data_IF_737726775006
#
_entry.id   IF_737726775006
#
_cell.length_a   1.000
_cell.length_b   1.000
_cell.length_c   1.000
_cell.angle_alpha   90.00
_cell.angle_beta   90.00
_cell.angle_gamma   90.00
#
_symmetry.space_group_name_H-M   'P 1'
#
loop_
_entity.id
_entity.type
_entity.pdbx_description
1 polymer ?
#
# COMPACT_ATOMS: atom_id res chain seq x y z
N UNK A 1 -19.02 -9.24 -4.39
CA UNK A 1 -18.87 -7.61 -5.09
C UNK A 1 -19.71 -6.68 -4.98
N UNK A 2 -21.08 -7.18 -5.57
CA UNK A 2 -22.26 -6.27 -5.28
C UNK A 2 -22.29 -5.59 -4.04
N UNK A 3 -22.40 -6.62 -3.10
CA UNK A 3 -22.58 -6.01 -1.55
C UNK A 3 -21.42 -4.89 -1.27
N UNK A 4 -20.56 -5.04 -1.52
CA UNK A 4 -19.42 -3.74 -1.54
C UNK A 4 -19.52 -2.84 -2.21
N UNK A 5 -19.41 -2.57 -3.92
CA UNK A 5 -19.93 -1.64 -4.21
C UNK A 5 -21.52 -0.67 -3.74
N UNK A 6 -22.15 -1.12 -3.42
CA UNK A 6 -23.26 -0.74 -2.99
C UNK A 6 -23.14 0.13 -1.47
N UNK A 7 -22.59 -0.53 -1.05
CA UNK A 7 -21.47 0.03 0.59
C UNK A 7 -20.36 1.38 0.10
N UNK A 8 -19.52 0.94 -0.96
CA UNK A 8 -18.86 1.85 -1.30
C UNK A 8 -18.79 3.05 -1.51
N UNK A 9 -20.63 2.84 -2.86
CA UNK A 9 -20.84 4.08 -3.50
C UNK A 9 -19.76 4.97 -4.13
N UNK A 10 -19.04 4.37 -5.25
CA UNK A 10 -17.76 4.98 -5.96
C UNK A 10 -18.36 6.37 -6.56
N UNK A 11 -17.22 6.91 -6.14
CA UNK A 11 -18.02 8.40 -6.77
C UNK A 11 -16.09 8.83 -7.37
N UNK A 12 -15.37 8.01 -7.65
CA UNK A 12 -13.84 8.64 -8.56
C UNK A 12 -14.27 7.10 -9.00
N UNK A 13 -12.99 7.25 -9.87
CA UNK A 13 -12.70 5.44 -11.33
C UNK A 13 -11.77 4.95 -9.86
N UNK A 14 -10.93 5.79 -9.37
CA UNK A 14 -9.79 4.81 -8.53
C UNK A 14 -10.23 4.00 -7.29
N UNK A 15 -11.58 4.17 -6.94
CA UNK A 15 -12.58 3.58 -5.78
C UNK A 15 -12.91 2.05 -6.58
N UNK A 16 -12.96 2.25 -8.16
CA UNK A 16 -13.37 0.77 -9.16
C UNK A 16 -12.10 0.29 -9.25
N UNK A 17 -11.07 1.04 -9.04
CA UNK A 17 -9.88 0.30 -9.47
C UNK A 17 -9.62 -0.37 -7.92
N UNK A 18 -10.02 -0.18 -7.20
CA UNK A 18 -8.98 -0.32 -5.53
C UNK A 18 -10.25 -1.83 -5.22
N UNK A 19 -11.80 -1.37 -5.61
CA UNK A 19 -12.00 -2.45 -5.46
C UNK A 19 -11.91 -3.96 -6.14
N UNK A 20 -11.47 -3.46 -7.51
CA UNK A 20 -11.36 -5.04 -8.37
C UNK A 20 -10.17 -5.57 -7.70
N UNK A 21 -8.68 -4.53 -7.15
CA UNK A 21 -7.84 -5.08 -6.67
C UNK A 21 -7.82 -5.83 -5.35
N UNK A 22 -8.47 -5.16 -4.44
CA UNK A 22 -9.04 -5.39 -2.74
C UNK A 22 -10.00 -7.56 -2.70
N UNK A 23 -11.14 -7.28 -3.77
CA UNK A 23 -11.67 -8.28 -3.98
C UNK A 23 -11.11 -9.33 -4.68
N UNK A 24 -10.36 -10.09 -3.69
CA UNK A 24 -9.14 -11.38 -3.80
C UNK A 24 -9.09 -11.61 -2.77
N UNK A 25 -9.26 -13.06 -2.57
CA UNK A 25 -8.61 -13.94 -0.90
C UNK A 25 -7.24 -13.25 -0.62
N UNK A 26 -7.36 -12.71 0.62
CA UNK A 26 -6.50 -11.77 1.47
C UNK A 26 -6.84 -10.75 1.17
N UNK A 27 -6.65 -9.85 0.46
CA UNK A 27 -6.97 -8.56 0.81
C UNK A 27 -8.24 -8.40 0.82
N UNK A 28 -9.23 -9.28 0.19
CA UNK A 28 -10.91 -8.80 1.33
C UNK A 28 -11.22 -8.67 2.80
N UNK A 29 -10.66 -8.88 3.67
CA UNK A 29 -10.57 -8.10 5.07
C UNK A 29 -10.16 -6.71 4.90
N UNK A 30 -10.18 -5.89 3.83
CA UNK A 30 -9.63 -4.89 4.22
C UNK A 30 -10.77 -3.79 3.41
N UNK A 31 -11.51 -4.57 2.84
CA UNK A 31 -13.02 -3.78 2.28
C UNK A 31 -13.24 -2.79 3.25
N UNK A 32 -13.84 -3.41 4.33
CA UNK A 32 -14.77 -2.95 5.49
C UNK A 32 -13.93 -1.39 5.49
N UNK A 33 -12.60 -1.75 6.27
CA UNK A 33 -11.98 -0.40 6.74
C UNK A 33 -11.67 0.54 5.51
N UNK A 34 -10.83 0.08 3.98
CA UNK A 34 -11.44 1.10 2.85
C UNK A 34 -12.86 1.92 3.14
N UNK A 35 -13.75 1.13 2.87
CA UNK A 35 -15.09 1.87 3.07
C UNK A 35 -15.56 2.83 3.85
N UNK A 36 -15.16 2.27 5.27
CA UNK A 36 -15.01 3.26 6.33
C UNK A 36 -14.72 4.49 6.49
N UNK A 37 -12.76 4.44 6.05
CA UNK A 37 -12.44 5.51 5.91
C UNK A 37 -12.65 6.31 4.75
N UNK A 38 -13.33 6.08 3.62
CA UNK A 38 -13.70 7.16 2.63
C UNK A 38 -14.91 7.69 2.83
N UNK A 39 -15.86 6.82 3.81
CA UNK A 39 -16.95 7.49 4.02
C UNK A 39 -16.74 8.36 5.96
N UNK A 40 -15.38 8.44 6.32
CA UNK A 40 -15.09 9.26 7.45
C UNK A 40 -15.75 9.06 8.73
N UNK A 41 -15.98 7.42 8.60
CA UNK A 41 -16.35 6.54 9.89
C UNK A 41 -15.17 6.43 10.57
N UNK A 42 -13.95 5.97 9.58
CA UNK A 42 -12.46 5.76 10.17
C UNK A 42 -11.70 6.95 10.02
N UNK A 43 -10.89 7.02 11.03
CA UNK A 43 -9.30 7.90 10.81
C UNK A 43 -8.79 7.41 9.93
N UNK A 44 -8.00 8.21 9.05
CA UNK A 44 -7.51 7.63 8.10
C UNK A 44 -5.73 8.04 8.61
N UNK A 45 -5.60 6.48 9.77
CA UNK A 45 -3.96 6.52 9.74
C UNK A 45 -2.69 6.53 8.74
N UNK A 46 -1.85 7.19 8.64
CA UNK A 46 -0.27 6.86 7.93
C UNK A 46 0.74 6.71 8.95
N UNK A 47 1.54 5.77 8.37
CA UNK A 47 2.53 4.64 9.18
C UNK A 47 3.45 6.38 9.49
N UNK A 48 3.57 6.93 8.50
CA UNK A 48 4.46 8.52 8.45
C UNK A 48 4.13 9.48 7.52
N UNK A 49 4.31 10.65 7.76
CA UNK A 49 4.08 11.65 7.27
C UNK A 49 4.65 11.70 5.63
N UNK A 50 5.16 11.50 5.06
CA UNK A 50 5.52 11.48 4.02
C UNK A 50 5.16 10.32 3.45
N UNK A 51 4.08 9.36 3.29
CA UNK A 51 3.58 8.42 3.10
C UNK A 51 2.69 8.87 3.09
N UNK A 52 1.81 9.85 3.45
CA UNK A 52 0.74 10.40 3.42
C UNK A 52 -0.03 10.39 1.31
N UNK A 53 0.67 11.34 1.41
CA UNK A 53 0.65 11.52 -0.32
C UNK A 53 0.49 10.20 -1.01
N UNK A 54 1.05 9.08 -0.74
CA UNK A 54 1.24 7.85 -1.56
C UNK A 54 0.17 7.17 -1.58
N UNK A 55 -0.65 7.09 0.28
CA UNK A 55 -1.91 6.27 0.50
C UNK A 55 -2.82 6.75 0.71
N UNK A 56 -3.09 8.36 0.05
CA UNK A 56 -3.87 9.25 0.32
C UNK A 56 -5.18 8.38 -0.90
N UNK A 57 -4.59 8.40 -2.08
CA UNK A 57 -5.78 7.84 -3.15
C UNK A 57 -6.38 6.03 -2.54
N UNK A 58 -5.60 5.62 -1.40
CA UNK A 58 -6.23 4.21 -1.04
C UNK A 58 -6.89 4.50 0.26
N UNK A 59 -6.96 5.57 0.85
CA UNK A 59 -7.15 5.73 2.49
C UNK A 59 -6.30 5.02 3.48
N UNK A 60 -5.19 5.16 3.46
CA UNK A 60 -4.73 4.58 4.21
C UNK A 60 -3.27 3.18 3.79
N UNK A 61 -4.16 2.35 2.94
CA UNK A 61 -4.27 0.98 2.65
C UNK A 61 -3.47 0.91 1.42
N UNK A 62 -2.59 0.52 1.58
CA UNK A 62 -1.49 0.23 0.51
C UNK A 62 -1.93 -1.12 -0.61
N UNK A 63 -2.51 -0.79 -1.33
CA UNK A 63 -3.70 -2.04 -2.03
C UNK A 63 -2.25 -2.14 -3.73
N UNK A 64 -1.77 -1.34 -4.27
CA UNK A 64 -1.17 -1.25 -5.45
C UNK A 64 0.18 -1.59 -5.57
N UNK A 65 1.02 -2.02 -5.90
CA UNK A 65 2.23 -2.63 -6.15
C UNK A 65 3.32 -1.63 -6.35
N UNK A 66 2.65 -0.71 -7.34
CA UNK A 66 3.08 1.18 -7.24
C UNK A 66 3.61 1.87 -5.92
N UNK A 67 2.65 1.78 -5.32
CA UNK A 67 2.51 2.26 -4.06
C UNK A 67 3.53 1.73 -3.24
N UNK A 68 3.69 0.41 -3.04
CA UNK A 68 5.07 -0.61 -1.81
C UNK A 68 5.96 -0.04 -2.57
N UNK A 69 6.59 0.25 -4.16
CA UNK A 69 7.34 0.67 -4.35
C UNK A 69 7.51 2.49 -4.30
N UNK A 70 6.82 3.09 -4.28
CA UNK A 70 6.70 4.52 -4.26
C UNK A 70 7.16 4.95 -2.26
N UNK A 71 6.67 3.79 -1.74
CA UNK A 71 6.82 4.10 -0.33
C UNK A 71 7.74 3.25 0.20
N UNK A 72 8.99 3.05 -0.43
CA UNK A 72 10.74 2.49 -0.60
C UNK A 72 10.82 3.75 -0.68
N UNK A 73 10.82 4.38 -2.11
CA UNK A 73 11.33 5.19 -2.62
C UNK A 73 11.48 6.69 -1.23
N UNK A 74 9.96 6.91 -0.95
CA UNK A 74 9.78 7.81 -0.11
C UNK A 74 10.70 7.80 0.93
N UNK A 75 10.64 6.56 1.65
CA UNK A 75 11.30 6.53 3.01
C UNK A 75 12.39 6.03 3.24
N UNK A 76 12.88 5.64 1.86
CA UNK A 76 14.36 4.39 2.27
C UNK A 76 15.12 5.05 1.15
N UNK A 77 14.63 6.03 0.06
CA UNK A 77 15.75 6.79 -0.98
C UNK A 77 15.98 5.68 -2.05
N UNK A 78 15.28 4.48 -1.85
CA UNK A 78 15.54 3.06 -3.12
C UNK A 78 15.15 3.61 -4.46
N UNK A 79 15.94 3.55 -5.30
CA UNK A 79 16.12 3.75 -6.97
C UNK A 79 14.85 2.48 -7.11
N UNK A 80 14.21 3.08 -8.44
CA UNK A 80 13.07 2.06 -9.08
C UNK A 80 13.54 0.61 -9.00
N UNK A 81 15.09 0.39 -9.57
CA UNK A 81 15.27 -0.75 -9.79
C UNK A 81 15.61 -1.66 -8.43
N UNK A 82 16.12 -1.04 -7.06
CA UNK A 82 15.89 -1.47 -6.15
C UNK A 82 14.83 -1.98 -5.04
N UNK A 83 13.91 -0.75 -5.51
CA UNK A 83 12.25 -1.13 -5.16
C UNK A 83 11.54 -2.44 -6.03
N UNK A 84 11.56 -2.60 -7.39
CA UNK A 84 11.41 -3.63 -7.93
C UNK A 84 11.83 -5.10 -7.23
N UNK A 85 13.08 -5.14 -7.11
CA UNK A 85 13.71 -5.83 -6.37
C UNK A 85 13.60 -6.49 -5.11
N UNK A 86 13.01 -5.42 -4.61
CA UNK A 86 12.72 -5.30 -2.86
C UNK A 86 10.76 -6.24 -3.47
N UNK A 87 9.93 -5.79 -4.03
CA UNK A 87 9.04 -6.38 -4.44
C UNK A 87 8.90 -7.39 -4.65
N UNK A 88 9.82 -7.72 -5.92
CA UNK A 88 9.99 -9.34 -6.34
C UNK A 88 10.34 -10.58 -5.08
N UNK A 89 11.35 -10.08 -4.55
CA UNK A 89 11.66 -10.76 -3.02
C UNK A 89 10.60 -10.84 -1.72
N UNK A 90 9.65 -10.31 -2.04
CA UNK A 90 8.50 -9.98 -0.87
C UNK A 90 7.51 -11.02 -1.34
N UNK A 91 7.35 -11.18 -2.87
CA UNK A 91 6.10 -11.65 -3.23
C UNK A 91 7.22 -13.32 -3.41
N UNK A 92 8.06 -13.50 -3.50
CA UNK A 92 8.60 -14.71 -3.62
C UNK A 92 8.90 -15.74 -2.48
N UNK A 93 9.00 -14.24 -1.40
CA UNK A 93 9.36 -14.73 0.01
C UNK A 93 10.91 -15.29 0.18
N UNK A 94 12.27 -14.12 -0.77
CA UNK A 94 13.13 -14.93 -0.72
C UNK A 94 14.14 -14.14 0.75
N UNK A 95 14.02 -14.78 1.54
CA UNK A 95 14.70 -14.49 3.16
C UNK A 95 15.59 -14.18 3.51
N UNK A 96 16.49 -14.70 2.30
CA UNK A 96 18.29 -13.79 1.59
C UNK A 96 17.99 -12.46 1.32
N UNK A 97 17.82 -12.45 0.44
CA UNK A 97 17.38 -11.17 -0.38
C UNK A 97 16.69 -10.03 0.82
N UNK A 98 15.70 -10.54 1.53
CA UNK A 98 15.01 -9.59 2.21
C UNK A 98 15.89 -9.00 3.46
N UNK A 99 16.56 -10.29 4.17
CA UNK A 99 17.28 -9.73 5.30
C UNK A 99 18.51 -8.79 4.58
N UNK A 100 19.06 -8.70 3.61
CA UNK A 100 19.51 -8.04 3.09
C UNK A 100 18.97 -6.51 2.45
N UNK A 101 18.14 -6.72 1.66
CA UNK A 101 17.27 -5.00 1.71
C UNK A 101 16.84 -4.78 3.33
N UNK A 102 16.68 -5.31 3.91
CA UNK A 102 15.68 -4.92 5.04
C UNK A 102 17.14 -4.03 5.83
N UNK A 103 18.10 -4.47 5.62
CA UNK A 103 19.40 -3.71 6.03
C UNK A 103 19.73 -2.30 5.64
N UNK A 104 19.59 -2.79 4.41
CA UNK A 104 19.63 -1.18 3.36
C UNK A 104 18.52 0.05 3.60
N UNK A 105 17.73 -0.51 3.44
CA UNK A 105 16.38 0.05 4.20
C UNK A 105 16.51 0.89 5.71
N UNK A 106 17.09 0.02 6.75
CA UNK A 106 16.90 0.74 7.50
C UNK A 106 17.88 2.04 8.03
N UNK A 107 19.32 1.75 7.29
CA UNK A 107 20.53 2.62 7.17
C UNK A 107 19.79 3.77 6.07
N UNK A 108 19.54 2.98 5.05
CA UNK A 108 18.60 4.58 4.47
C UNK A 108 17.53 5.33 5.07
N UNK A 109 16.48 4.96 5.90
CA UNK A 109 15.34 5.74 6.52
C UNK A 109 16.13 6.11 7.77
N UNK A 110 17.14 5.87 8.28
CA UNK A 110 18.10 6.11 9.43
C UNK A 110 18.76 7.85 9.36
N UNK A 111 18.55 8.08 8.26
CA UNK A 111 19.45 9.60 7.94
C UNK A 111 18.73 10.55 7.45
N UNK A 112 17.40 9.96 7.30
CA UNK A 112 16.11 11.23 7.39
C UNK A 112 15.53 11.92 8.85
#
# INVERSE_FOLDING_TARGET
>A
MRKYLRELKPSAFEDVIAMVALYRPGPLKYIPTFIARKHGKEVVEYPHPSLETILAPTYGIAVYQEQIMALVQAFAGFSLAQADILRRAIGKKLIEVLMEQKQIFIDAASKE
#
